data_IF_317855657640
#
_entry.id   IF_317855657640
#
_cell.length_a   1.000
_cell.length_b   1.000
_cell.length_c   1.000
_cell.angle_alpha   90.00
_cell.angle_beta   90.00
_cell.angle_gamma   90.00
#
_symmetry.space_group_name_H-M   'P 1'
#
loop_
_entity.id
_entity.type
_entity.pdbx_description
1 polymer ?
#
# COMPACT_ATOMS: atom_id res chain seq x y z
N UNK A 1 -29.58 -25.35 29.64
CA UNK A 1 -28.46 -24.69 30.77
C UNK A 1 -28.11 -22.73 30.12
N UNK A 2 -29.15 -21.99 30.16
CA UNK A 2 -28.85 -20.58 29.81
C UNK A 2 -27.53 -20.15 30.31
N UNK A 3 -27.05 -19.65 29.54
CA UNK A 3 -25.73 -19.12 29.96
C UNK A 3 -25.62 -17.73 30.33
N UNK A 4 -25.16 -17.13 31.14
CA UNK A 4 -25.18 -15.69 31.72
C UNK A 4 -24.83 -14.81 30.20
N UNK A 5 -25.69 -14.26 29.70
CA UNK A 5 -25.35 -13.14 28.51
C UNK A 5 -24.16 -12.60 28.32
N UNK A 6 -23.03 -12.38 27.55
CA UNK A 6 -22.04 -11.69 28.03
C UNK A 6 -22.03 -10.35 27.24
N UNK A 7 -20.95 -9.38 28.40
CA UNK A 7 -21.55 -8.33 28.23
C UNK A 7 -21.42 -7.47 27.21
N UNK A 8 -21.34 -6.16 26.79
CA UNK A 8 -20.85 -5.66 25.19
C UNK A 8 -19.28 -5.46 25.45
N UNK A 9 -19.06 -4.90 26.51
CA UNK A 9 -17.87 -5.61 27.07
C UNK A 9 -16.75 -7.19 26.32
N UNK A 10 -17.32 -7.83 27.14
CA UNK A 10 -16.72 -9.16 26.86
C UNK A 10 -16.47 -9.40 25.76
N UNK A 11 -17.74 -8.77 24.58
CA UNK A 11 -17.60 -9.70 23.74
C UNK A 11 -16.65 -8.53 22.84
N UNK A 12 -16.67 -7.79 23.30
CA UNK A 12 -15.50 -6.89 22.19
C UNK A 12 -14.27 -7.55 22.59
N UNK A 13 -13.86 -7.32 23.77
CA UNK A 13 -12.52 -8.07 24.55
C UNK A 13 -12.18 -9.09 23.56
N UNK A 14 -13.16 -10.21 23.53
CA UNK A 14 -12.81 -11.88 23.11
C UNK A 14 -12.97 -11.79 21.08
N UNK A 15 -13.19 -10.39 21.17
CA UNK A 15 -13.38 -10.27 19.69
C UNK A 15 -12.60 -10.23 19.27
N UNK A 16 -11.70 -9.00 19.53
CA UNK A 16 -10.60 -8.61 19.42
C UNK A 16 -8.96 -9.64 20.12
N UNK A 17 -9.19 -10.29 20.96
CA UNK A 17 -8.17 -11.57 21.12
C UNK A 17 -8.25 -12.62 19.93
N UNK A 18 -9.39 -12.86 19.18
CA UNK A 18 -9.87 -13.62 18.52
C UNK A 18 -8.75 -13.17 17.34
N UNK A 19 -8.87 -11.90 16.73
CA UNK A 19 -8.02 -11.03 15.69
C UNK A 19 -7.17 -11.05 15.88
N UNK A 20 -6.14 -11.30 16.83
CA UNK A 20 -5.00 -11.31 17.15
C UNK A 20 -4.60 -12.95 17.25
N UNK A 21 -5.42 -13.85 17.22
CA UNK A 21 -5.38 -15.62 17.32
C UNK A 21 -5.02 -16.04 15.80
N UNK A 22 -6.41 -14.96 14.83
CA UNK A 22 -6.40 -15.28 13.71
C UNK A 22 -5.06 -14.64 12.67
N UNK A 23 -4.29 -13.26 13.12
CA UNK A 23 -3.29 -12.86 12.90
C UNK A 23 -1.80 -13.74 12.68
N UNK A 24 -2.04 -14.48 13.89
CA UNK A 24 -0.27 -15.18 14.31
C UNK A 24 -1.21 -16.76 13.12
N UNK A 25 -1.85 -16.57 12.87
CA UNK A 25 -2.16 -17.88 12.08
C UNK A 25 -2.87 -19.37 12.74
N UNK A 26 -3.77 -18.86 13.34
CA UNK A 26 -4.57 -19.65 14.43
C UNK A 26 -5.98 -20.16 13.41
N UNK A 27 -6.21 -21.52 13.21
CA UNK A 27 -6.90 -21.89 12.51
C UNK A 27 -8.14 -22.40 13.50
N UNK A 28 -9.51 -22.33 13.20
CA UNK A 28 -10.84 -22.17 14.22
C UNK A 28 -10.88 -23.24 15.27
N UNK A 29 -10.43 -24.64 14.94
CA UNK A 29 -10.23 -25.79 16.04
C UNK A 29 -9.65 -25.40 17.24
N UNK A 30 -8.36 -24.66 16.72
CA UNK A 30 -7.16 -24.24 17.87
C UNK A 30 -7.62 -23.13 18.79
N UNK A 31 -8.38 -22.19 17.46
CA UNK A 31 -9.10 -21.11 18.73
C UNK A 31 -10.37 -21.22 19.56
N UNK A 32 -11.28 -22.51 19.26
CA UNK A 32 -12.22 -23.79 19.93
C UNK A 32 -11.84 -23.61 21.11
N UNK A 33 -10.58 -24.85 20.75
CA UNK A 33 -9.91 -25.27 21.74
C UNK A 33 -9.12 -24.67 23.27
N UNK A 34 -8.57 -23.46 22.56
CA UNK A 34 -8.48 -22.17 23.70
C UNK A 34 -9.32 -21.63 23.83
N UNK A 35 -10.39 -21.17 23.53
CA UNK A 35 -11.46 -20.72 24.13
C UNK A 35 -12.18 -21.48 25.70
N UNK A 36 -12.38 -22.63 25.02
CA UNK A 36 -12.73 -23.78 26.73
C UNK A 36 -11.98 -24.23 27.25
N UNK A 37 -10.50 -24.16 26.77
CA UNK A 37 -9.24 -25.02 28.06
C UNK A 37 -8.55 -23.64 28.69
N UNK A 38 -7.94 -23.20 27.69
CA UNK A 38 -7.32 -21.37 28.68
C UNK A 38 -7.64 -20.48 28.72
N UNK A 39 -8.65 -20.22 28.07
CA UNK A 39 -9.47 -19.14 28.39
C UNK A 39 -10.96 -19.10 29.36
N UNK A 40 -11.36 -20.36 29.08
CA UNK A 40 -12.62 -20.14 30.11
C UNK A 40 -14.03 -19.57 29.85
N UNK A 41 -13.90 -19.07 28.59
CA UNK A 41 -14.86 -18.36 28.16
C UNK A 41 -16.76 -18.37 28.68
N UNK A 42 -16.37 -20.04 28.75
CA UNK A 42 -17.95 -20.11 29.11
C UNK A 42 -19.23 -20.37 28.01
N UNK A 43 -18.57 -20.40 26.77
CA UNK A 43 -19.45 -19.95 25.58
C UNK A 43 -19.28 -20.75 24.50
N UNK A 44 -20.73 -21.15 23.29
CA UNK A 44 -21.01 -21.90 22.63
C UNK A 44 -19.72 -21.72 21.08
N UNK A 45 -19.42 -23.22 20.85
CA UNK A 45 -18.55 -23.16 19.62
C UNK A 45 -19.11 -22.03 18.59
N UNK A 46 -20.74 -21.69 18.14
CA UNK A 46 -21.42 -21.29 17.85
C UNK A 46 -21.08 -19.70 17.96
N UNK A 47 -21.16 -19.48 19.19
CA UNK A 47 -21.03 -18.11 19.56
C UNK A 47 -19.01 -17.55 19.34
N UNK A 48 -18.24 -18.65 19.15
CA UNK A 48 -16.91 -18.53 18.89
C UNK A 48 -16.65 -17.86 17.22
N UNK A 49 -17.61 -18.74 16.68
CA UNK A 49 -17.88 -18.40 14.45
C UNK A 49 -17.99 -17.08 14.68
N UNK A 50 -18.83 -16.23 15.54
CA UNK A 50 -19.52 -15.38 15.17
C UNK A 50 -18.21 -14.17 15.62
N UNK A 51 -17.57 -14.96 16.95
CA UNK A 51 -16.28 -13.81 17.21
C UNK A 51 -15.39 -13.43 16.03
N UNK A 52 -15.22 -14.70 15.33
CA UNK A 52 -14.30 -15.13 14.00
C UNK A 52 -14.69 -14.49 13.10
N UNK A 53 -15.88 -14.14 12.65
CA UNK A 53 -17.09 -13.70 11.51
C UNK A 53 -16.51 -12.08 11.87
N UNK A 54 -16.65 -11.76 12.97
CA UNK A 54 -16.38 -10.49 13.42
C UNK A 54 -15.05 -9.58 13.20
N UNK A 55 -14.05 -10.96 13.85
CA UNK A 55 -12.90 -10.32 13.70
C UNK A 55 -12.45 -10.41 12.31
N UNK A 56 -12.68 -11.51 11.14
CA UNK A 56 -12.41 -11.48 10.06
C UNK A 56 -12.65 -9.89 9.70
N UNK A 57 -14.12 -9.71 9.25
CA UNK A 57 -14.42 -8.66 8.85
C UNK A 57 -13.32 -7.36 9.81
N UNK A 58 -13.43 -6.93 11.10
CA UNK A 58 -12.19 -6.20 11.43
C UNK A 58 -10.96 -5.99 10.64
N UNK A 59 -10.41 -7.11 10.73
CA UNK A 59 -8.82 -6.86 10.12
C UNK A 59 -9.18 -6.95 8.84
N UNK A 60 -10.05 -7.08 7.92
CA UNK A 60 -10.15 -6.88 6.54
C UNK A 60 -10.39 -5.34 6.47
N UNK A 61 -11.66 -4.55 7.67
CA UNK A 61 -11.75 -3.05 7.70
C UNK A 61 -10.42 -2.70 7.08
N UNK A 62 -9.50 -2.75 8.54
CA UNK A 62 -8.68 -2.58 9.01
C UNK A 62 -6.92 -2.68 8.11
N UNK A 63 -7.10 -3.35 7.69
CA UNK A 63 -6.51 -3.67 5.93
C UNK A 63 -6.93 -3.09 4.98
N UNK A 64 -8.17 -2.68 4.57
CA UNK A 64 -8.66 -1.94 3.67
C UNK A 64 -8.44 -0.49 3.69
N UNK A 65 -8.56 0.08 5.39
CA UNK A 65 -8.69 1.75 5.25
C UNK A 65 -7.31 2.04 5.35
N UNK A 66 -6.52 0.83 5.62
CA UNK A 66 -4.55 1.64 5.90
C UNK A 66 -4.42 1.51 4.03
N UNK A 67 -4.95 1.02 3.30
CA UNK A 67 -4.46 0.67 1.55
C UNK A 67 -4.14 2.59 1.29
N UNK A 68 -4.82 3.26 1.78
CA UNK A 68 -4.50 4.82 1.70
C UNK A 68 -3.98 5.36 1.86
N UNK A 69 -3.31 5.04 3.32
CA UNK A 69 -2.46 5.56 3.83
C UNK A 69 -0.99 5.16 4.14
N UNK A 70 -1.13 3.37 3.72
CA UNK A 70 -0.01 2.97 3.32
C UNK A 70 0.40 3.14 2.22
N UNK A 71 -0.21 3.31 1.20
CA UNK A 71 -0.07 4.62 -0.23
C UNK A 71 1.06 5.91 -0.12
N UNK A 72 0.29 6.46 0.94
CA UNK A 72 0.55 7.32 0.58
C UNK A 72 1.92 7.42 1.61
N UNK A 73 2.21 6.78 2.81
CA UNK A 73 2.93 6.59 3.24
C UNK A 73 4.89 6.35 2.41
N UNK A 74 4.20 5.21 1.87
CA UNK A 74 5.20 5.10 0.78
C UNK A 74 5.50 5.63 -0.45
N UNK A 75 5.01 6.39 -1.04
CA UNK A 75 5.29 7.46 -1.60
C UNK A 75 5.72 8.87 -1.13
N UNK A 76 5.43 9.08 0.20
CA UNK A 76 6.44 10.19 0.52
C UNK A 76 7.69 9.59 1.00
N UNK A 77 8.06 8.11 1.50
CA UNK A 77 8.88 7.94 1.72
C UNK A 77 10.26 7.56 0.79
N UNK A 78 9.60 7.51 -0.92
CA UNK A 78 9.98 7.16 -2.03
C UNK A 78 10.54 8.42 -2.39
N UNK A 79 9.68 9.74 -2.35
CA UNK A 79 10.14 11.41 -2.31
C UNK A 79 11.07 11.38 -1.33
N UNK A 80 11.28 10.94 0.03
CA UNK A 80 12.39 11.09 0.32
C UNK A 80 13.29 10.88 0.35
N UNK A 81 13.60 9.68 -0.37
CA UNK A 81 14.65 9.14 -0.68
C UNK A 81 15.22 9.76 -2.26
N UNK A 82 14.44 10.12 -3.36
CA UNK A 82 14.59 10.85 -4.55
C UNK A 82 15.33 12.29 -3.81
N UNK A 83 14.52 13.02 -3.18
CA UNK A 83 15.66 14.01 -2.89
C UNK A 83 17.24 14.06 -2.24
N UNK A 84 17.06 12.92 -1.23
CA UNK A 84 18.51 12.81 -1.03
C UNK A 84 19.35 11.88 -1.99
N UNK A 85 18.99 11.46 -2.77
CA UNK A 85 19.73 10.71 -4.16
C UNK A 85 20.13 12.16 -4.87
N UNK A 86 18.98 12.95 -5.31
CA UNK A 86 19.63 14.57 -5.93
C UNK A 86 20.48 15.18 -5.73
N UNK A 87 20.69 15.55 -4.16
CA UNK A 87 21.45 15.76 -3.03
C UNK A 87 23.23 15.52 -3.22
N UNK A 88 22.92 13.72 -3.53
CA UNK A 88 23.87 13.16 -3.51
C UNK A 88 24.80 12.96 -5.10
N UNK A 89 23.78 13.38 -5.72
CA UNK A 89 23.74 13.17 -7.26
C UNK A 89 24.18 11.87 -7.64
N UNK A 90 24.01 10.68 -6.88
CA UNK A 90 23.31 10.01 -7.14
C UNK A 90 22.21 9.10 -8.18
N UNK A 91 22.27 10.01 -9.30
CA UNK A 91 21.62 9.89 -10.48
C UNK A 91 20.94 8.24 -10.97
N UNK A 92 21.80 7.16 -10.42
CA UNK A 92 21.35 5.99 -10.92
C UNK A 92 20.21 5.56 -9.67
N UNK A 93 20.17 5.97 -8.82
CA UNK A 93 19.40 5.86 -7.18
C UNK A 93 17.98 6.49 -7.56
N UNK A 94 18.18 7.79 -8.33
CA UNK A 94 16.99 8.76 -8.30
C UNK A 94 16.41 8.21 -9.68
N UNK A 95 16.80 7.52 -10.41
CA UNK A 95 16.26 7.14 -11.87
C UNK A 95 15.29 5.78 -11.08
N UNK A 96 15.99 4.64 -10.16
CA UNK A 96 15.08 3.68 -9.26
C UNK A 96 14.18 3.88 -8.85
N UNK A 97 14.31 5.19 -7.82
CA UNK A 97 13.30 5.32 -6.91
C UNK A 97 12.41 6.13 -7.96
N UNK A 98 12.53 6.45 -9.40
CA UNK A 98 11.12 6.94 -9.97
C UNK A 98 10.28 5.94 -10.71
N UNK A 99 11.42 4.76 -11.32
CA UNK A 99 10.80 3.83 -11.48
C UNK A 99 9.52 2.85 -10.38
N UNK A 100 10.57 2.58 -9.24
CA UNK A 100 9.16 2.38 -8.22
C UNK A 100 7.84 3.16 -8.15
N UNK A 101 8.11 4.47 -7.87
CA UNK A 101 7.00 4.81 -7.77
C UNK A 101 5.63 5.14 -8.69
N UNK A 102 6.51 5.15 -10.29
CA UNK A 102 5.60 4.63 -11.74
C UNK A 102 4.87 3.61 -11.40
N UNK A 103 5.45 2.50 -10.61
CA UNK A 103 4.83 1.05 -10.08
C UNK A 103 4.34 1.15 -9.47
N UNK A 104 4.50 1.43 -8.36
CA UNK A 104 3.71 2.24 -7.29
C UNK A 104 2.08 2.62 -7.66
N UNK A 105 2.47 3.84 -8.23
CA UNK A 105 1.40 4.59 -8.99
C UNK A 105 0.52 4.38 -10.00
N UNK A 106 0.79 3.01 -10.71
CA UNK A 106 0.31 2.23 -11.61
C UNK A 106 0.07 2.35 -12.84
N UNK A 107 1.14 3.53 -13.28
CA UNK A 107 2.11 4.60 -14.57
C UNK A 107 2.91 3.18 -15.55
N UNK A 108 2.89 2.02 -15.37
CA UNK A 108 3.72 0.78 -16.07
C UNK A 108 3.03 0.72 -17.47
N UNK A 109 3.86 0.33 -18.64
CA UNK A 109 3.89 1.19 -19.62
C UNK A 109 2.10 0.89 -20.42
N UNK A 110 1.17 -0.26 -20.15
CA UNK A 110 0.11 -0.71 -20.22
C UNK A 110 -1.10 0.41 -19.64
N UNK A 111 -1.11 0.77 -18.23
CA UNK A 111 -1.92 2.48 -18.07
C UNK A 111 -1.86 3.40 -18.76
N UNK A 112 0.14 3.77 -18.94
CA UNK A 112 0.68 4.44 -19.36
C UNK A 112 -0.24 5.20 -21.34
N UNK A 113 -0.92 4.07 -21.86
CA UNK A 113 -1.03 4.08 -23.33
C UNK A 113 -2.47 4.62 -22.85
N UNK A 114 -3.65 4.65 -22.05
CA UNK A 114 -4.65 5.30 -21.93
C UNK A 114 -4.67 6.36 -21.38
N UNK A 115 -3.82 7.01 -20.82
CA UNK A 115 -3.44 8.31 -19.97
C UNK A 115 -3.83 9.24 -21.38
N UNK A 116 -2.39 9.13 -22.36
CA UNK A 116 -2.61 10.21 -23.44
C UNK A 116 -3.93 10.08 -24.64
N UNK A 117 -4.45 11.14 -24.67
CA UNK A 117 -5.30 11.45 -26.25
C UNK A 117 -4.01 11.72 -27.06
N UNK A 118 -4.18 11.28 -28.13
CA UNK A 118 -2.73 11.77 -29.56
C UNK A 118 -2.26 13.16 -29.31
N UNK A 119 -3.73 13.82 -29.34
CA UNK A 119 -3.33 15.32 -28.97
C UNK A 119 -2.59 15.63 -27.52
N UNK A 120 -2.48 14.92 -26.46
CA UNK A 120 -2.05 15.51 -25.31
C UNK A 120 -0.40 15.19 -25.13
N UNK A 121 -0.16 14.00 -26.39
CA UNK A 121 1.13 13.87 -26.79
C UNK A 121 2.11 14.63 -27.59
N UNK A 122 1.67 15.12 -28.41
CA UNK A 122 1.76 16.71 -29.51
C UNK A 122 2.38 17.65 -28.09
N UNK A 123 1.24 18.04 -27.63
CA UNK A 123 1.54 19.41 -27.03
C UNK A 123 2.84 19.11 -25.89
N UNK A 124 2.91 17.55 -25.37
CA UNK A 124 4.17 17.70 -24.55
C UNK A 124 5.23 17.35 -25.33
N UNK A 125 5.35 16.81 -26.35
CA UNK A 125 6.17 16.86 -27.47
C UNK A 125 7.02 17.77 -28.07
N UNK A 126 5.82 19.20 -28.49
CA UNK A 126 6.11 20.56 -28.64
C UNK A 126 7.16 21.10 -27.46
N UNK A 127 6.60 21.14 -25.94
CA UNK A 127 7.50 21.68 -24.59
C UNK A 127 8.48 21.03 -24.67
N UNK A 128 8.55 19.90 -25.00
CA UNK A 128 10.05 18.56 -24.97
C UNK A 128 10.61 19.15 -25.97
N UNK A 129 10.38 19.34 -27.08
CA UNK A 129 11.21 20.20 -28.36
C UNK A 129 11.68 21.62 -28.13
N UNK A 130 10.96 22.72 -27.69
CA UNK A 130 11.28 23.78 -27.29
C UNK A 130 12.38 24.19 -26.11
N UNK A 131 12.05 23.27 -25.05
CA UNK A 131 13.02 22.89 -23.80
C UNK A 131 14.21 22.48 -24.47
N UNK A 132 14.50 21.38 -25.43
CA UNK A 132 15.71 21.11 -26.06
C UNK A 132 16.18 21.89 -27.21
N UNK A 133 15.69 23.16 -27.62
CA UNK A 133 16.22 23.59 -28.78
C UNK A 133 17.01 24.88 -28.13
N UNK A 134 16.04 25.22 -26.58
CA UNK A 134 16.81 26.25 -25.84
C UNK A 134 17.97 25.93 -25.31
N UNK A 135 18.20 24.38 -24.61
CA UNK A 135 18.90 24.03 -24.21
C UNK A 135 20.36 23.71 -25.01
N UNK A 136 19.83 23.60 -26.60
CA UNK A 136 21.25 23.26 -27.40
C UNK A 136 21.59 24.68 -28.06
N UNK A 137 20.67 25.87 -28.21
CA UNK A 137 21.12 27.28 -28.36
C UNK A 137 22.47 27.86 -27.45
N UNK A 138 21.74 27.43 -26.26
CA UNK A 138 22.73 27.71 -24.95
C UNK A 138 24.41 26.95 -25.21
N UNK A 139 24.55 25.93 -26.17
CA UNK A 139 26.07 24.81 -26.19
C UNK A 139 26.65 25.74 -27.25
N UNK A 140 27.86 25.55 -27.03
CA UNK A 140 28.89 25.86 -28.67
C UNK A 140 28.50 24.99 -29.77
N UNK A 141 28.85 25.10 -31.06
CA UNK A 141 27.78 24.34 -32.00
C UNK A 141 29.40 23.42 -31.85
N UNK A 142 30.35 22.86 -31.62
CA UNK A 142 31.23 22.24 -31.40
C UNK A 142 31.21 21.22 -30.66
N UNK A 143 29.64 20.90 -29.73
CA UNK A 143 29.41 19.86 -28.94
C UNK A 143 28.70 18.67 -30.27
N UNK A 144 28.12 19.80 -31.22
CA UNK A 144 27.50 18.69 -32.08
C UNK A 144 28.17 18.21 -33.04
N UNK A 145 29.75 18.38 -33.64
CA UNK A 145 29.91 18.37 -34.80
C UNK A 145 31.33 17.24 -34.77
N UNK A 146 30.78 16.19 -33.60
CA UNK A 146 31.83 14.93 -33.67
C UNK A 146 30.71 14.03 -33.69
N UNK A 147 30.38 13.32 -34.86
CA UNK A 147 29.90 12.47 -35.36
C UNK A 147 31.17 11.65 -36.74
#
# INVERSE_FOLDING_TARGET
MSGKKSTAAEVEMRTAKVAELLVNGWNRTRICEYARETAQWGVSDGQIDRYIATARERIQTDCTQDLKMNYALANARLEAIYSRAIEAGDLRLALSVVKEQKTLQGLDAEAAAQIYSEEDNDALSAVLQAYAEELCADLPQSVFERS
#
